data_IF_540286640833
#
_entry.id   IF_540286640833
#
_cell.length_a   1.000
_cell.length_b   1.000
_cell.length_c   1.000
_cell.angle_alpha   90.00
_cell.angle_beta   90.00
_cell.angle_gamma   90.00
#
_symmetry.space_group_name_H-M   'P 1'
#
loop_
_entity.id
_entity.type
_entity.pdbx_description
1 polymer ?
#
# COMPACT_ATOMS: atom_id res chain seq x y z
N UNK A 1 -4.73 1.25 1.73
CA UNK A 1 -4.08 -0.08 1.29
C UNK A 1 -5.16 -0.85 1.76
N UNK A 2 -4.91 -2.70 1.01
CA UNK A 2 -5.95 -3.34 2.06
C UNK A 2 -5.72 -3.89 2.91
N UNK A 3 -6.19 -4.58 3.31
CA UNK A 3 -6.55 -5.26 4.52
C UNK A 3 -4.73 -6.48 4.43
N UNK A 4 -4.82 -6.20 3.25
CA UNK A 4 -3.64 -7.45 2.79
C UNK A 4 -2.62 -6.62 2.53
N UNK A 5 -2.55 -5.20 2.47
CA UNK A 5 -1.77 -4.27 2.26
C UNK A 5 -1.23 -4.27 0.83
N UNK A 6 -2.21 -4.69 -0.12
CA UNK A 6 -2.62 -4.11 -1.32
C UNK A 6 -2.75 -2.59 -1.59
N UNK A 7 -2.26 -2.31 -2.97
CA UNK A 7 -2.38 -0.70 -3.44
C UNK A 7 -3.05 -1.48 -4.82
N UNK A 8 -3.60 0.03 -5.44
CA UNK A 8 -4.13 -0.30 -7.02
C UNK A 8 -4.98 -1.56 -7.08
N UNK A 9 -4.50 -2.63 -7.98
CA UNK A 9 -4.74 -3.73 -7.60
C UNK A 9 -3.98 -5.05 -8.18
N UNK A 10 -2.63 -4.15 -7.33
CA UNK A 10 -1.28 -5.14 -6.75
C UNK A 10 -1.33 -5.50 -5.50
N UNK A 11 -1.89 -6.84 -5.24
CA UNK A 11 -1.92 -7.72 -4.16
C UNK A 11 -0.74 -8.16 -4.00
N UNK A 12 -0.62 -9.03 -2.25
CA UNK A 12 0.53 -9.68 -2.18
C UNK A 12 0.72 -10.86 -3.27
N UNK A 13 1.66 -11.40 -3.97
CA UNK A 13 1.84 -12.78 -4.57
C UNK A 13 2.15 -11.71 -6.13
N UNK A 14 1.90 -10.91 -6.72
CA UNK A 14 1.79 -10.22 -7.27
C UNK A 14 3.31 -8.59 -7.79
N UNK A 15 3.66 -9.08 -6.91
CA UNK A 15 4.91 -7.70 -6.79
C UNK A 15 6.12 -7.34 -7.63
N UNK A 16 5.94 -8.41 -9.34
CA UNK A 16 6.46 -7.97 -10.29
C UNK A 16 5.73 -7.38 -11.16
N UNK A 17 4.12 -6.60 -10.46
CA UNK A 17 3.43 -5.66 -11.68
C UNK A 17 3.96 -4.06 -10.53
N UNK A 18 4.92 -3.94 -9.58
CA UNK A 18 5.55 -2.67 -8.86
C UNK A 18 6.84 -2.14 -10.07
N UNK A 19 7.44 -3.02 -10.58
CA UNK A 19 8.47 -2.84 -11.21
C UNK A 19 8.25 -2.82 -12.84
N UNK A 20 7.04 -3.14 -12.97
CA UNK A 20 6.50 -3.31 -14.46
C UNK A 20 6.34 -1.91 -15.38
N UNK A 21 7.45 -2.21 -16.39
CA UNK A 21 7.44 -0.74 -17.38
C UNK A 21 6.26 -0.79 -18.22
N UNK A 22 5.15 -1.11 -17.90
CA UNK A 22 3.68 -0.80 -18.54
C UNK A 22 2.89 -0.08 -17.63
N UNK A 23 2.37 0.92 -18.09
CA UNK A 23 1.27 1.90 -17.47
C UNK A 23 0.58 1.00 -16.32
N UNK A 24 -0.28 0.17 -17.32
CA UNK A 24 -1.33 -0.90 -16.49
C UNK A 24 -0.99 -2.31 -17.35
N UNK A 25 -1.23 -3.03 -16.43
CA UNK A 25 -1.34 -4.45 -16.54
C UNK A 25 -2.64 -5.25 -15.69
N UNK A 26 -3.29 -6.56 -16.26
CA UNK A 26 -4.28 -7.46 -15.87
C UNK A 26 -3.48 -7.99 -14.59
N UNK A 27 -4.39 -7.50 -13.51
CA UNK A 27 -4.34 -8.02 -11.99
C UNK A 27 -5.04 -9.15 -11.95
N UNK A 28 -5.02 -10.00 -11.00
CA UNK A 28 -6.31 -11.08 -10.43
C UNK A 28 -6.45 -11.10 -9.04
N UNK A 29 -7.58 -10.95 -8.24
CA UNK A 29 -7.80 -11.24 -6.95
C UNK A 29 -7.48 -12.38 -6.55
N UNK A 30 -6.87 -12.66 -5.53
CA UNK A 30 -5.92 -14.04 -4.93
C UNK A 30 -7.04 -14.84 -4.63
N UNK A 31 -8.44 -14.06 -4.13
CA UNK A 31 -9.33 -15.28 -3.65
C UNK A 31 -10.54 -15.82 -4.60
N UNK A 32 -11.15 -14.75 -5.75
CA UNK A 32 -12.17 -15.40 -6.88
C UNK A 32 -11.53 -15.32 -8.36
N UNK A 33 -10.57 -14.94 -8.44
CA UNK A 33 -9.88 -14.59 -10.03
C UNK A 33 -10.53 -13.54 -10.18
N UNK A 34 -11.24 -12.65 -10.05
CA UNK A 34 -11.75 -11.40 -10.33
C UNK A 34 -10.62 -10.53 -11.27
N UNK A 35 -10.85 -10.49 -12.80
CA UNK A 35 -9.52 -9.82 -13.27
C UNK A 35 -9.63 -8.36 -12.98
N UNK A 36 -8.71 -7.40 -12.68
CA UNK A 36 -8.66 -6.03 -12.83
C UNK A 36 -7.72 -5.45 -13.91
N UNK A 37 -8.07 -4.23 -14.21
CA UNK A 37 -6.85 -3.03 -14.70
C UNK A 37 -6.44 -2.68 -13.65
N UNK A 38 -4.72 -3.05 -13.06
CA UNK A 38 -4.09 -2.44 -12.01
C UNK A 38 -3.56 -1.56 -12.55
N UNK A 39 -3.28 -0.23 -11.81
CA UNK A 39 -1.96 0.91 -12.45
C UNK A 39 -0.76 -0.13 -11.88
N UNK A 40 0.13 -0.25 -12.34
CA UNK A 40 1.50 -0.89 -12.21
C UNK A 40 2.49 0.29 -11.16
N UNK A 41 3.26 0.05 -10.18
CA UNK A 41 4.21 0.83 -9.65
C UNK A 41 5.30 1.47 -10.02
N UNK A 42 5.31 1.72 -11.57
CA UNK A 42 6.07 2.84 -12.43
C UNK A 42 5.18 4.09 -12.22
N UNK A 43 4.51 3.98 -12.76
CA UNK A 43 3.12 5.72 -12.38
C UNK A 43 2.82 6.14 -11.31
N UNK A 44 2.99 5.16 -10.10
CA UNK A 44 2.57 5.41 -9.08
C UNK A 44 3.88 5.54 -7.87
N UNK A 45 5.01 5.16 -8.41
CA UNK A 45 6.36 5.95 -7.52
C UNK A 45 6.68 7.26 -8.37
N UNK A 46 6.36 7.49 -9.48
CA UNK A 46 6.81 8.50 -10.20
C UNK A 46 5.62 10.05 -10.29
N UNK A 47 5.06 9.63 -9.56
CA UNK A 47 3.64 10.64 -9.32
C UNK A 47 4.57 11.92 -8.38
N UNK A 48 4.14 13.14 -8.91
CA UNK A 48 4.15 13.70 -7.86
C UNK A 48 3.80 14.05 -6.24
N UNK A 49 2.60 13.17 -5.75
CA UNK A 49 2.46 13.31 -4.68
C UNK A 49 1.86 11.78 -5.08
N UNK A 50 2.05 11.02 -3.56
CA UNK A 50 0.98 9.87 -3.58
C UNK A 50 0.64 10.00 -2.14
N UNK A 51 -0.85 9.54 -1.87
CA UNK A 51 -1.51 10.12 -0.96
C UNK A 51 -2.65 8.43 -0.44
N UNK A 52 -1.56 8.06 0.75
CA UNK A 52 -2.50 6.90 1.12
C UNK A 52 -3.64 7.43 2.27
N UNK A 53 -5.11 7.34 1.99
CA UNK A 53 -6.14 7.38 2.86
C UNK A 53 -6.22 5.66 3.41
N UNK A 54 -5.96 5.84 4.65
CA UNK A 54 -6.23 4.54 5.44
C UNK A 54 -7.09 4.54 6.89
N UNK A 55 -8.46 4.16 6.76
CA UNK A 55 -9.26 4.34 8.26
C UNK A 55 -9.66 2.94 8.50
N UNK A 56 -10.34 3.24 9.65
CA UNK A 56 -10.42 1.35 10.21
C UNK A 56 -9.55 0.71 11.20
N UNK A 57 -9.78 -0.33 12.14
CA UNK A 57 -9.34 -0.81 13.19
C UNK A 57 -8.62 -1.73 12.28
N UNK A 58 -9.13 -2.38 11.49
CA UNK A 58 -8.82 -3.62 10.89
C UNK A 58 -7.70 -3.07 9.86
N UNK A 59 -6.80 -1.68 9.72
CA UNK A 59 -5.74 -1.32 9.56
C UNK A 59 -4.75 -1.19 9.76
N UNK A 60 -4.68 -1.15 11.42
CA UNK A 60 -3.64 -1.64 11.99
C UNK A 60 -2.53 -1.96 11.44
N UNK A 61 -2.32 -3.35 11.43
CA UNK A 61 -1.54 -3.86 10.99
C UNK A 61 -0.28 -3.31 9.94
N UNK A 62 -0.95 -3.51 8.77
CA UNK A 62 -0.81 -2.49 7.45
C UNK A 62 -0.16 -1.57 7.66
N UNK A 63 -0.92 -0.18 8.67
CA UNK A 63 -0.56 0.63 9.13
C UNK A 63 0.92 0.60 9.55
N UNK A 64 0.99 -0.14 10.85
CA UNK A 64 2.34 -0.28 11.40
C UNK A 64 3.37 -1.22 10.48
N UNK A 65 3.16 -2.02 9.65
CA UNK A 65 4.13 -2.42 8.61
C UNK A 65 4.52 -1.10 7.55
N UNK A 66 3.92 -0.44 7.27
CA UNK A 66 4.15 0.58 6.50
C UNK A 66 4.99 1.80 7.11
N UNK A 67 4.91 1.77 8.25
CA UNK A 67 5.87 2.58 8.99
C UNK A 67 6.78 1.87 10.20
N UNK A 68 7.10 0.86 10.11
CA UNK A 68 8.10 0.57 11.02
C UNK A 68 8.74 -0.49 10.61
N UNK A 69 8.26 -1.23 9.32
CA UNK A 69 8.62 -2.18 8.79
C UNK A 69 9.31 -1.78 7.21
N UNK A 70 10.06 -3.37 6.69
CA UNK A 70 10.65 -3.53 5.52
C UNK A 70 9.44 -3.63 4.43
N UNK A 71 9.50 -3.51 2.79
CA UNK A 71 8.84 -3.98 1.40
C UNK A 71 7.90 -5.23 1.77
N UNK A 72 7.10 -5.15 3.05
CA UNK A 72 6.55 -6.50 3.51
C UNK A 72 4.71 -6.44 2.68
N UNK A 73 5.18 -5.65 1.63
CA UNK A 73 3.98 -5.76 0.77
C UNK A 73 3.87 -4.61 -0.10
N UNK A 74 2.76 -4.93 -1.55
CA UNK A 74 2.25 -3.73 -2.40
C UNK A 74 2.50 -2.51 -1.74
N UNK A 75 1.58 -1.69 -0.83
CA UNK A 75 1.38 -0.54 0.17
C UNK A 75 3.20 -0.12 0.49
N UNK A 76 3.48 -0.76 1.22
CA UNK A 76 4.48 -0.53 1.94
C UNK A 76 5.29 0.05 1.23
N UNK A 77 5.76 -1.25 -0.34
CA UNK A 77 7.05 -0.76 -1.15
C UNK A 77 6.87 0.42 -1.65
N UNK A 78 5.42 0.76 -2.38
CA UNK A 78 5.09 2.53 -2.99
C UNK A 78 5.52 3.10 -1.84
N UNK A 79 5.21 2.90 -0.58
CA UNK A 79 5.02 4.23 0.15
C UNK A 79 6.92 4.13 0.56
N UNK A 80 7.42 3.26 0.67
CA UNK A 80 9.18 3.03 0.62
C UNK A 80 9.89 4.09 -0.52
N UNK A 81 9.48 3.62 -1.86
CA UNK A 81 9.68 4.23 -2.84
C UNK A 81 9.42 5.54 -3.60
N UNK A 82 8.21 6.05 -3.36
CA UNK A 82 7.87 7.03 -4.09
C UNK A 82 8.10 8.27 -3.70
N UNK A 83 8.30 9.26 -4.32
CA UNK A 83 9.20 10.69 -3.68
C UNK A 83 8.45 11.27 -3.32
N UNK A 84 7.41 11.15 -2.66
CA UNK A 84 6.57 12.37 -1.91
C UNK A 84 5.41 11.45 -1.36
N UNK A 85 5.59 11.14 0.03
CA UNK A 85 4.40 10.42 -0.13
C UNK A 85 3.73 10.47 1.26
N UNK A 86 2.32 10.59 1.76
CA UNK A 86 1.92 11.16 3.24
C UNK A 86 1.04 10.31 3.37
N UNK A 87 0.59 9.49 4.73
CA UNK A 87 -0.36 8.70 5.22
C UNK A 87 -1.46 9.39 5.76
N UNK A 88 -2.53 9.50 5.25
CA UNK A 88 -3.74 10.18 5.73
C UNK A 88 -4.17 8.68 7.02
N UNK A 89 -4.26 8.75 7.91
CA UNK A 89 -5.09 7.61 8.90
C UNK A 89 -5.84 8.08 10.03
N UNK A 90 -6.91 7.62 10.35
CA UNK A 90 -7.59 7.42 11.12
C UNK A 90 -7.53 7.44 12.89
N UNK A 91 -7.62 7.44 13.82
CA UNK A 91 -6.92 6.94 14.76
C UNK A 91 -7.06 5.63 15.61
N UNK A 92 -7.74 4.81 14.59
CA UNK A 92 -8.51 3.96 14.67
C UNK A 92 -7.49 2.70 13.71
N UNK A 93 -6.66 3.19 12.93
CA UNK A 93 -5.87 2.56 12.21
C UNK A 93 -4.52 3.05 12.48
N UNK A 94 -4.38 4.12 13.06
CA UNK A 94 -3.10 4.70 13.67
C UNK A 94 -2.61 3.37 15.10
N UNK A 95 -3.61 3.18 15.78
CA UNK A 95 -3.32 2.53 16.56
C UNK A 95 -1.76 2.05 17.27
N UNK A 96 -1.66 1.59 16.35
CA UNK A 96 0.11 0.72 16.55
C UNK A 96 1.24 1.91 16.53
N UNK A 97 0.73 3.14 15.57
CA UNK A 97 2.24 3.75 15.51
C UNK A 97 2.10 5.45 15.94
N UNK A 98 1.06 5.20 17.06
CA UNK A 98 0.73 6.43 18.08
C UNK A 98 1.38 6.71 19.05
N UNK A 99 2.72 7.02 19.03
CA UNK A 99 3.49 7.19 19.62
C UNK A 99 3.50 7.71 21.42
N UNK A 100 2.43 8.19 21.48
CA UNK A 100 1.86 8.45 23.24
C UNK A 100 1.77 7.67 24.51
N UNK A 101 2.27 6.75 23.54
CA UNK A 101 2.97 5.40 24.80
C UNK A 101 4.42 5.17 24.74
N UNK A 102 4.87 6.54 24.37
CA UNK A 102 6.54 6.30 25.07
C UNK A 102 6.56 7.68 25.65
N UNK A 103 6.38 7.36 26.87
CA UNK A 103 6.60 8.76 28.04
C UNK A 103 7.93 8.31 28.71
#
# INVERSE_FOLDING_TARGET
AGDDGHTSSIFPGQEDLLTSNSIYVVSAHPRNGQKRIAMTGYPIQNARYVIFLITGKNKVDVVEEICNSGDTGPAAYIAHHAQNVELFVDKAAAAYIDDSNKK
#
